data_IF_341609875305
#
_entry.id   IF_341609875305
#
_cell.length_a   1.000
_cell.length_b   1.000
_cell.length_c   1.000
_cell.angle_alpha   90.00
_cell.angle_beta   90.00
_cell.angle_gamma   90.00
#
_symmetry.space_group_name_H-M   'P 1'
#
loop_
_entity.id
_entity.type
_entity.pdbx_description
1 polymer ?
#
# COMPACT_ATOMS: atom_id res chain seq x y z
N UNK A 1 -3.50 7.80 46.90
CA UNK A 1 -2.46 8.45 45.89
C UNK A 1 -2.29 8.01 45.46
N UNK A 2 -1.46 6.83 45.43
CA UNK A 2 -0.63 5.95 44.69
C UNK A 2 -1.79 4.91 43.29
N UNK A 3 -3.31 4.63 43.66
CA UNK A 3 -4.12 4.15 43.26
C UNK A 3 -4.38 5.20 42.04
N UNK A 4 -4.81 6.56 42.26
CA UNK A 4 -5.10 7.63 41.26
C UNK A 4 -4.25 7.70 40.12
N UNK A 5 -2.55 7.96 40.43
CA UNK A 5 -1.83 7.54 39.74
C UNK A 5 -1.27 6.41 38.39
N UNK A 6 -1.88 5.27 39.17
CA UNK A 6 -1.68 4.10 38.16
C UNK A 6 -2.83 3.85 37.10
N UNK A 7 -3.86 4.63 37.50
CA UNK A 7 -5.56 4.30 36.37
C UNK A 7 -4.78 5.82 35.42
N UNK A 8 -4.32 6.95 36.06
CA UNK A 8 -3.49 7.95 35.13
C UNK A 8 -2.60 7.39 34.03
N UNK A 9 -2.13 6.63 34.53
CA UNK A 9 -0.80 6.27 33.57
C UNK A 9 -1.93 5.04 32.68
N UNK A 10 -2.25 4.04 33.08
CA UNK A 10 -3.30 3.23 32.22
C UNK A 10 -4.13 3.77 31.23
N UNK A 11 -5.00 5.22 31.27
CA UNK A 11 -5.43 6.10 30.40
C UNK A 11 -4.61 6.75 29.85
N UNK A 12 -3.42 7.12 30.09
CA UNK A 12 -2.03 7.74 28.80
C UNK A 12 -1.61 6.92 27.99
N UNK A 13 -1.36 5.81 28.39
CA UNK A 13 -1.07 4.23 28.03
C UNK A 13 -1.86 3.86 26.34
N UNK A 14 -3.22 4.15 26.71
CA UNK A 14 -4.38 4.06 25.69
C UNK A 14 -4.37 5.27 24.55
N UNK A 15 -4.29 5.94 25.00
CA UNK A 15 -4.26 7.22 23.86
C UNK A 15 -3.26 7.08 22.74
N UNK A 16 -2.17 6.33 23.12
CA UNK A 16 -0.69 6.27 22.33
C UNK A 16 -0.85 5.29 21.03
N UNK A 17 -2.42 4.12 21.32
CA UNK A 17 -2.82 3.01 20.36
C UNK A 17 -3.52 3.42 18.76
N UNK A 18 -4.19 4.90 19.20
CA UNK A 18 -4.65 5.00 18.00
C UNK A 18 -4.64 5.73 16.73
N UNK A 19 -3.10 5.98 16.74
CA UNK A 19 -2.74 6.61 15.46
C UNK A 19 -1.66 5.67 15.02
N UNK A 20 -1.76 4.70 13.90
CA UNK A 20 -1.42 4.33 12.87
C UNK A 20 -1.86 4.85 11.67
N UNK A 21 -1.54 5.86 11.32
CA UNK A 21 -1.93 6.60 10.35
C UNK A 21 -0.96 5.51 9.09
N UNK A 22 -1.73 5.04 7.86
CA UNK A 22 -1.19 4.39 6.96
C UNK A 22 -0.31 5.64 5.88
N UNK A 23 1.21 5.24 5.56
CA UNK A 23 1.81 6.49 4.67
C UNK A 23 1.81 6.34 3.10
N UNK A 24 0.73 6.83 2.53
CA UNK A 24 0.53 6.29 1.20
C UNK A 24 1.62 6.71 0.19
N UNK A 25 2.36 6.57 -0.25
CA UNK A 25 3.48 7.35 -1.54
C UNK A 25 2.86 7.59 -2.61
N UNK A 26 3.29 8.26 -3.22
CA UNK A 26 2.71 9.39 -4.50
C UNK A 26 3.47 9.15 -5.46
N UNK A 27 4.71 8.97 -5.12
CA UNK A 27 6.01 9.10 -6.11
C UNK A 27 6.41 8.27 -6.32
N UNK A 28 6.53 7.33 -7.57
CA UNK A 28 7.06 5.97 -7.60
C UNK A 28 8.82 6.42 -7.28
N UNK A 29 9.83 7.10 -7.57
CA UNK A 29 11.01 6.98 -7.21
C UNK A 29 11.30 7.15 -5.87
N UNK A 30 10.36 7.74 -5.20
CA UNK A 30 10.59 7.78 -3.47
C UNK A 30 10.01 6.01 -3.03
N UNK A 31 9.10 5.73 -3.37
CA UNK A 31 8.50 4.25 -3.22
C UNK A 31 9.51 3.00 -3.53
N UNK A 32 10.44 3.25 -4.50
CA UNK A 32 11.54 2.05 -5.24
C UNK A 32 12.42 2.57 -3.90
N UNK A 33 13.18 3.86 -3.30
CA UNK A 33 14.32 3.93 -2.52
C UNK A 33 13.85 3.15 -1.28
N UNK A 34 12.61 3.94 -0.92
CA UNK A 34 12.35 3.21 0.51
C UNK A 34 11.98 1.45 0.27
N UNK A 35 11.15 1.16 -0.71
CA UNK A 35 10.72 -0.61 -0.67
C UNK A 35 12.65 -1.35 -1.30
N UNK A 36 13.68 -1.13 -1.32
CA UNK A 36 14.93 -1.05 -1.59
C UNK A 36 15.95 -0.90 0.08
N UNK A 37 15.46 0.14 0.58
CA UNK A 37 16.10 0.41 1.58
C UNK A 37 15.14 -0.44 3.13
N UNK A 38 14.35 -0.64 3.33
CA UNK A 38 13.32 -1.72 4.44
C UNK A 38 13.47 -3.32 3.56
N UNK A 39 13.56 -4.01 2.15
CA UNK A 39 13.55 -4.91 2.21
C UNK A 39 12.12 -5.03 2.03
N UNK A 40 10.84 -4.09 1.37
CA UNK A 40 9.88 -5.04 1.02
C UNK A 40 9.56 -4.62 -0.58
N UNK A 41 8.62 -5.31 -0.65
CA UNK A 41 7.87 -5.56 -1.73
C UNK A 41 6.62 -4.15 -1.78
N UNK A 42 6.24 -3.63 -3.23
CA UNK A 42 5.20 -2.83 -3.27
C UNK A 42 4.14 -3.11 -3.53
N UNK A 43 3.06 -2.67 -2.55
CA UNK A 43 1.71 -2.53 -2.81
C UNK A 43 1.31 -1.35 -3.86
N UNK A 44 0.88 -1.67 -4.98
CA UNK A 44 0.66 -0.34 -5.74
C UNK A 44 -0.69 -0.38 -5.97
N UNK A 45 -1.45 0.46 -5.87
CA UNK A 45 -3.17 0.92 -5.99
C UNK A 45 -2.74 1.80 -7.07
N UNK A 46 -3.72 1.12 -8.31
CA UNK A 46 -4.05 2.18 -9.44
C UNK A 46 -5.28 2.45 -9.12
N UNK A 47 -5.95 4.08 -9.37
CA UNK A 47 -6.97 4.52 -9.24
C UNK A 47 -7.31 5.77 -9.80
N UNK A 48 -8.14 6.03 -9.84
CA UNK A 48 -8.86 7.67 -10.44
C UNK A 48 -10.05 7.89 -9.90
N UNK A 49 -10.71 9.40 -9.72
CA UNK A 49 -11.91 9.75 -9.55
C UNK A 49 -12.81 9.13 -10.23
N UNK A 50 -13.99 8.77 -9.59
CA UNK A 50 -14.98 8.26 -9.85
C UNK A 50 -14.94 6.80 -9.95
N UNK A 51 -13.94 5.62 -9.74
CA UNK A 51 -13.71 4.42 -9.31
C UNK A 51 -14.82 4.08 -7.93
N UNK A 52 -14.93 2.48 -8.12
CA UNK A 52 -15.46 2.04 -7.17
C UNK A 52 -14.52 2.06 -5.94
N UNK A 53 -14.88 2.41 -4.32
CA UNK A 53 -14.19 2.66 -2.85
C UNK A 53 -14.33 0.99 -2.16
N UNK A 54 -14.73 0.34 -2.37
CA UNK A 54 -14.97 -0.86 -1.59
C UNK A 54 -13.53 -1.14 -1.40
N UNK A 55 -12.37 -1.26 -1.84
CA UNK A 55 -10.88 -1.53 -1.75
C UNK A 55 -10.70 -0.44 -0.41
N UNK A 56 -10.69 1.13 -0.76
CA UNK A 56 -10.46 1.96 0.21
C UNK A 56 -11.39 1.17 1.62
N UNK A 57 -12.77 1.60 1.85
CA UNK A 57 -13.51 1.58 2.76
C UNK A 57 -13.92 0.21 3.68
N UNK A 58 -13.67 -1.05 2.60
CA UNK A 58 -13.96 -2.22 3.52
C UNK A 58 -12.83 -3.04 3.50
N UNK A 59 -11.49 -2.44 2.86
CA UNK A 59 -10.24 -2.93 3.06
C UNK A 59 -9.04 -1.97 3.68
N UNK A 60 -8.67 -0.99 2.87
CA UNK A 60 -7.58 -0.23 3.82
C UNK A 60 -7.81 0.79 4.56
N UNK A 61 -8.93 0.92 4.62
CA UNK A 61 -9.40 1.43 6.39
C UNK A 61 -9.52 1.17 7.35
N UNK A 62 -9.23 -0.52 7.48
CA UNK A 62 -8.82 -1.91 8.45
C UNK A 62 -8.02 -1.30 9.39
N UNK A 63 -8.22 -1.74 10.34
CA UNK A 63 -6.76 -1.84 11.66
C UNK A 63 -6.09 -3.35 11.36
N UNK A 64 -6.53 -4.20 10.63
CA UNK A 64 -6.15 -4.86 10.40
C UNK A 64 -4.91 -5.15 8.90
N UNK A 65 -5.40 -4.21 7.77
CA UNK A 65 -4.85 -3.91 6.72
C UNK A 65 -3.50 -3.13 7.06
N UNK A 66 -3.92 -1.98 7.96
CA UNK A 66 -3.18 -0.81 8.85
C UNK A 66 -1.57 -1.94 9.34
N UNK A 67 -1.90 -2.97 9.82
CA UNK A 67 -1.02 -3.74 10.80
C UNK A 67 0.32 -4.30 10.36
N UNK A 68 -0.95 -5.28 9.05
CA UNK A 68 -0.37 -5.84 7.98
C UNK A 68 0.43 -4.85 7.10
N UNK A 69 0.22 -4.10 6.42
CA UNK A 69 0.93 -3.31 5.19
C UNK A 69 2.09 -2.70 5.63
N UNK A 70 2.03 -2.16 7.59
CA UNK A 70 3.28 -1.77 7.68
C UNK A 70 4.25 -2.64 8.19
N UNK A 71 4.49 -3.97 8.57
CA UNK A 71 4.99 -5.11 8.35
C UNK A 71 5.51 -5.71 7.54
N UNK A 72 4.77 -5.64 5.69
CA UNK A 72 5.13 -6.44 4.58
C UNK A 72 5.12 -5.38 3.64
N UNK A 73 4.67 -4.42 3.46
CA UNK A 73 4.66 -3.82 2.00
C UNK A 73 5.17 -2.26 2.27
N UNK A 74 5.27 -2.13 0.73
CA UNK A 74 5.32 -0.29 0.85
C UNK A 74 3.96 0.16 0.14
N UNK A 75 3.39 1.11 0.78
CA UNK A 75 1.91 1.31 0.32
C UNK A 75 2.10 2.55 -0.71
N UNK A 76 1.74 2.04 -2.49
CA UNK A 76 1.84 3.38 -3.34
C UNK A 76 0.19 3.16 -4.24
N UNK A 77 0.40 4.72 -3.73
CA UNK A 77 -0.87 5.36 -4.93
C UNK A 77 -0.72 6.12 -5.72
N UNK A 78 -0.93 5.59 -6.53
CA UNK A 78 -1.27 6.43 -8.28
C UNK A 78 -2.47 6.28 -8.46
N UNK A 79 -3.18 7.62 -8.53
CA UNK A 79 -3.81 8.38 -8.90
C UNK A 79 -3.49 9.14 -10.39
N UNK A 80 -4.87 8.36 -11.30
CA UNK A 80 -4.26 8.55 -12.96
C UNK A 80 -5.06 10.18 -13.03
N UNK A 81 -5.78 10.62 -12.23
CA UNK A 81 -6.73 11.65 -12.26
C UNK A 81 -6.16 12.92 -11.71
N UNK A 82 -5.07 12.76 -10.81
CA UNK A 82 -4.46 13.69 -10.33
C UNK A 82 -4.35 14.74 -10.99
N UNK A 83 -5.03 15.75 -11.18
CA UNK A 83 -4.25 17.31 -11.64
C UNK A 83 -2.96 18.13 -11.31
N UNK A 84 -2.50 17.76 -9.73
CA UNK A 84 -1.77 18.34 -9.68
C UNK A 84 -0.43 17.78 -9.87
N UNK A 85 -0.58 16.40 -10.47
CA UNK A 85 0.69 15.57 -10.79
C UNK A 85 1.37 16.09 -12.12
N UNK A 86 2.80 16.20 -12.16
CA UNK A 86 3.35 16.57 -13.36
C UNK A 86 2.95 16.00 -14.32
N UNK A 87 3.65 16.42 -15.77
CA UNK A 87 3.36 16.02 -17.11
C UNK A 87 4.30 14.76 -16.93
N UNK A 88 5.30 14.41 -16.46
CA UNK A 88 6.42 13.45 -16.34
C UNK A 88 5.75 12.14 -15.70
N UNK A 89 4.99 12.81 -14.15
CA UNK A 89 4.76 11.43 -13.32
C UNK A 89 3.71 11.13 -14.30
N UNK A 90 2.63 12.25 -14.62
CA UNK A 90 1.60 11.76 -15.48
C UNK A 90 2.02 10.57 -16.61
N UNK A 91 2.67 10.95 -17.44
CA UNK A 91 3.18 9.85 -18.37
C UNK A 91 3.73 8.67 -18.12
N UNK A 92 4.53 8.42 -16.34
CA UNK A 92 5.00 7.37 -15.82
C UNK A 92 4.38 6.79 -15.15
N UNK A 93 3.34 7.24 -14.73
CA UNK A 93 2.36 6.59 -14.42
C UNK A 93 0.96 5.71 -15.38
N UNK A 94 1.14 6.16 -16.55
CA UNK A 94 0.40 5.58 -17.22
C UNK A 94 1.50 4.88 -18.02
N UNK A 95 2.57 4.88 -17.70
CA UNK A 95 3.74 3.53 -18.37
C UNK A 95 3.12 2.37 -17.80
N UNK A 96 3.49 2.38 -16.23
CA UNK A 96 3.62 1.39 -15.47
C UNK A 96 2.22 0.91 -15.19
N UNK A 97 0.71 2.04 -15.51
CA UNK A 97 -0.34 0.93 -15.54
C UNK A 97 -0.14 -0.20 -16.30
N UNK A 98 0.14 0.18 -17.72
CA UNK A 98 0.04 -0.50 -18.80
C UNK A 98 1.34 -1.35 -19.16
N UNK A 99 2.84 -1.32 -18.31
CA UNK A 99 3.59 -2.46 -18.20
C UNK A 99 3.17 -3.50 -17.10
N UNK A 100 2.45 -3.23 -15.79
CA UNK A 100 1.54 -3.79 -15.38
C UNK A 100 0.04 -4.96 -15.92
N UNK A 101 0.13 -4.09 -16.90
CA UNK A 101 -1.56 -4.52 -17.89
C UNK A 101 -3.08 -4.85 -16.73
N UNK A 102 -2.33 -3.20 -16.20
CA UNK A 102 -4.23 -2.68 -15.67
C UNK A 102 -5.17 -2.21 -16.17
N UNK A 103 -6.12 -2.98 -16.55
CA UNK A 103 -7.11 -3.05 -17.46
C UNK A 103 -8.17 -1.73 -17.04
N UNK A 104 -8.79 -1.85 -15.81
CA UNK A 104 -9.92 -1.81 -15.08
C UNK A 104 -9.51 -1.16 -13.42
N UNK A 105 -10.41 0.05 -13.02
CA UNK A 105 -9.26 0.63 -12.03
C UNK A 105 -10.44 0.91 -10.80
N UNK A 106 -9.91 0.64 -9.10
CA UNK A 106 -9.34 0.22 -8.92
C UNK A 106 -8.62 -1.53 -8.96
N UNK A 107 -7.18 -1.39 -9.25
CA UNK A 107 -6.28 -2.42 -9.38
C UNK A 107 -5.07 -2.56 -8.25
N UNK A 108 -5.16 -3.48 -7.59
CA UNK A 108 -3.34 -3.51 -6.77
C UNK A 108 -2.73 -4.67 -7.43
N UNK A 109 -1.54 -3.65 -7.55
CA UNK A 109 -0.19 -4.66 -8.28
C UNK A 109 0.27 -4.79 -7.46
N UNK A 110 1.11 -5.77 -6.81
CA UNK A 110 2.48 -6.48 -6.74
C UNK A 110 3.85 -6.20 -7.01
N UNK A 111 4.84 -5.84 -6.52
CA UNK A 111 5.54 -5.72 -7.19
C UNK A 111 7.01 -5.49 -6.47
N UNK A 112 8.57 -6.45 -6.62
CA UNK A 112 9.42 -5.89 -6.10
C UNK A 112 10.23 -4.78 -6.99
N UNK A 113 11.01 -3.87 -6.64
CA UNK A 113 12.37 -3.19 -7.36
C UNK A 113 13.71 -3.57 -7.06
N UNK A 114 14.80 -3.17 -7.79
CA UNK A 114 16.13 -3.98 -7.47
C UNK A 114 16.77 -2.19 -8.13
N UNK A 115 17.22 -1.45 -7.63
CA UNK A 115 18.56 -0.75 -7.92
C UNK A 115 19.72 -1.75 -8.11
N UNK A 116 20.66 -1.32 -9.37
CA UNK A 116 21.73 -2.09 -9.80
C UNK A 116 22.74 -1.25 -11.08
N UNK A 117 23.85 -0.32 -10.11
CA UNK A 117 24.86 0.63 -11.39
C UNK A 117 23.70 1.69 -11.78
N UNK A 118 22.43 1.82 -11.42
CA UNK A 118 21.43 3.19 -11.65
C UNK A 118 20.86 2.94 -12.38
N UNK A 119 20.17 1.78 -12.95
CA UNK A 119 19.33 0.92 -13.02
C UNK A 119 18.04 0.60 -12.66
N UNK A 120 16.85 0.58 -12.40
CA UNK A 120 15.62 0.23 -11.77
C UNK A 120 14.79 -1.00 -12.43
N UNK A 121 15.09 -2.21 -11.90
CA UNK A 121 14.33 -3.51 -12.66
C UNK A 121 13.18 -3.39 -11.79
N UNK A 122 11.57 -3.53 -12.58
CA UNK A 122 10.71 -4.26 -11.74
C UNK A 122 10.11 -5.45 -11.96
N UNK A 123 10.17 -6.36 -10.90
CA UNK A 123 9.62 -7.36 -11.03
C UNK A 123 7.93 -7.81 -10.70
N UNK A 124 7.02 -8.15 -11.07
CA UNK A 124 5.69 -8.09 -11.16
C UNK A 124 5.41 -9.50 -10.58
N UNK A 125 4.55 -9.58 -8.99
CA UNK A 125 4.59 -10.29 -8.14
C UNK A 125 3.30 -11.52 -8.19
N UNK A 126 2.06 -10.15 -8.86
CA UNK A 126 0.86 -10.57 -9.15
C UNK A 126 -0.22 -9.53 -8.95
N UNK A 127 -1.06 -9.59 -9.05
CA UNK A 127 -2.64 -8.00 -8.87
C UNK A 127 -3.79 -8.62 -8.03
N UNK A 128 -4.32 -7.83 -7.64
CA UNK A 128 -5.67 -8.32 -7.16
C UNK A 128 -6.11 -6.77 -7.36
N UNK A 129 -7.94 -7.08 -7.16
CA UNK A 129 -8.34 -6.40 -7.41
C UNK A 129 -9.83 -6.64 -5.46
N UNK A 130 -10.50 -6.00 -5.81
CA UNK A 130 -11.59 -6.40 -4.63
C UNK A 130 -12.25 -7.32 -4.67
N UNK A 131 -12.56 -7.81 -3.63
CA UNK A 131 -13.51 -9.28 -3.54
C UNK A 131 -14.05 -9.10 -2.02
N UNK A 132 -15.34 -9.60 -2.13
CA UNK A 132 -15.94 -9.63 -1.05
C UNK A 132 -14.99 -10.51 0.20
N UNK A 133 -15.17 -10.59 1.89
CA UNK A 133 -15.14 -11.18 2.50
C UNK A 133 -14.60 -10.54 3.75
N UNK A 134 -13.88 -8.93 3.56
CA UNK A 134 -13.42 -8.61 4.38
C UNK A 134 -11.63 -8.69 4.65
N UNK A 135 -11.41 -7.66 4.77
CA UNK A 135 -9.85 -7.08 5.39
C UNK A 135 -8.82 -8.52 5.15
N UNK A 136 -9.27 -9.93 6.40
CA UNK A 136 -8.51 -10.74 6.16
C UNK A 136 -8.60 -12.11 5.55
N UNK A 137 -9.40 -11.81 4.49
CA UNK A 137 -9.60 -12.84 3.69
C UNK A 137 -8.90 -12.34 2.53
N UNK A 138 -8.77 -10.68 2.25
CA UNK A 138 -7.74 -9.85 1.32
C UNK A 138 -6.48 -10.12 1.44
N UNK A 139 -5.79 -9.95 2.74
CA UNK A 139 -4.83 -10.04 3.14
C UNK A 139 -4.06 -11.28 2.56
N UNK A 140 -4.84 -12.74 3.17
CA UNK A 140 -4.77 -14.14 3.33
C UNK A 140 -4.12 -14.16 1.64
N UNK A 141 -5.16 -13.51 0.72
CA UNK A 141 -4.50 -13.84 -0.58
C UNK A 141 -3.54 -13.01 -1.14
N UNK A 142 -3.28 -11.95 -0.60
CA UNK A 142 -2.10 -10.88 -1.12
C UNK A 142 -0.74 -11.90 -0.47
N UNK A 143 -0.87 -12.43 0.90
CA UNK A 143 0.17 -13.02 1.48
C UNK A 143 0.30 -14.47 0.62
N UNK A 144 -0.47 -14.90 -0.27
CA UNK A 144 0.00 -16.29 -1.20
C UNK A 144 0.69 -15.46 -2.37
N UNK A 145 0.19 -14.01 -2.35
CA UNK A 145 0.83 -13.21 -4.01
C UNK A 145 2.55 -13.41 -3.30
N UNK A 146 2.88 -12.71 -2.28
CA UNK A 146 4.05 -12.07 -2.08
C UNK A 146 5.11 -13.42 -1.39
N UNK A 147 4.67 -14.23 -0.99
CA UNK A 147 5.50 -15.59 -0.40
C UNK A 147 4.31 -17.07 -0.78
N UNK A 148 5.04 -17.07 -2.19
CA UNK A 148 3.93 -18.22 -3.10
C UNK A 148 4.87 -19.86 -2.32
N UNK A 149 3.94 -20.33 -1.97
CA UNK A 149 4.66 -21.49 -1.41
C UNK A 149 5.23 -22.56 -2.86
N UNK A 150 6.31 -22.91 -2.67
CA UNK A 150 6.98 -23.91 -3.53
C UNK A 150 6.39 -25.06 -4.00
#
# INVERSE_FOLDING_TARGET
MTKKILILLFFLGSLFMHSQNLVWRTNMTDAIAISNEQRKPMLILFTASGVPENLQNEIFKTPDFAVWSRDNVILVKLDLSDINASEGDKEQNLKLKNAFGVENLPEVCYASASIRKNKTTFSALGKMTYKPGGAQSWISESNAILHPSE
#
